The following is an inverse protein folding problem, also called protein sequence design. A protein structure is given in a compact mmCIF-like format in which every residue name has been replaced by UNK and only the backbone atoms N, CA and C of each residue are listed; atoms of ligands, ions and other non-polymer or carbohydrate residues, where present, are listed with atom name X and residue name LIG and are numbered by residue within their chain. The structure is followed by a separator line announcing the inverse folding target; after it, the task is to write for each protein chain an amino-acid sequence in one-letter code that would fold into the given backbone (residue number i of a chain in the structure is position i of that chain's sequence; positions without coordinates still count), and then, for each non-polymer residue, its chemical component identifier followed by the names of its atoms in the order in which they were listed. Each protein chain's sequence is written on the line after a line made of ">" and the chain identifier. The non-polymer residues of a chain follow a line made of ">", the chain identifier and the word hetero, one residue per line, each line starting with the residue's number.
data_IF_187457628831
#
_entry.id   IF_187457628831
#
_cell.length_a   1.000
_cell.length_b   1.000
_cell.length_c   1.000
_cell.angle_alpha   90.00
_cell.angle_beta   90.00
_cell.angle_gamma   90.00
#
_symmetry.space_group_name_H-M   'P 1'
#
loop_
_entity.id
_entity.type
_entity.pdbx_description
1 polymer ?
#
# COMPACT_ATOMS: atom_id res chain seq x y z
N UNK A 1 45.37 -31.02 -30.69
CA UNK A 1 44.66 -31.37 -29.94
C UNK A 1 43.67 -29.63 -29.46
N UNK A 2 42.42 -29.80 -29.81
CA UNK A 2 41.53 -28.91 -29.74
C UNK A 2 41.13 -28.93 -28.35
N UNK A 3 41.59 -28.17 -27.13
CA UNK A 3 40.84 -28.17 -25.82
C UNK A 3 40.07 -27.39 -25.95
N UNK A 4 38.53 -28.07 -25.85
CA UNK A 4 37.06 -28.12 -25.56
C UNK A 4 37.09 -26.80 -24.57
N UNK A 5 36.97 -25.73 -24.16
CA UNK A 5 36.35 -24.69 -22.97
C UNK A 5 34.74 -25.38 -22.74
N UNK A 6 34.62 -26.17 -21.96
CA UNK A 6 33.49 -26.25 -21.82
C UNK A 6 33.58 -25.02 -20.34
N UNK A 7 31.83 -24.09 -20.96
CA UNK A 7 31.69 -23.31 -20.48
C UNK A 7 30.36 -23.76 -19.10
N UNK A 8 30.80 -23.72 -17.56
CA UNK A 8 29.64 -24.03 -16.81
C UNK A 8 28.83 -22.90 -16.81
N UNK A 9 27.25 -22.64 -17.09
CA UNK A 9 26.62 -21.59 -17.03
C UNK A 9 25.77 -22.05 -15.68
N UNK A 10 26.83 -21.43 -14.25
CA UNK A 10 25.70 -21.74 -13.20
C UNK A 10 24.53 -20.68 -13.48
N UNK A 11 23.34 -21.36 -13.13
CA UNK A 11 22.08 -20.88 -13.29
C UNK A 11 22.07 -20.68 -11.61
N UNK A 12 22.56 -19.27 -11.36
CA UNK A 12 21.43 -19.02 -9.92
C UNK A 12 20.45 -18.77 -10.13
N UNK A 13 19.42 -20.06 -9.52
CA UNK A 13 18.29 -19.67 -9.07
C UNK A 13 18.25 -18.68 -7.75
N UNK A 14 17.67 -17.14 -8.52
CA UNK A 14 17.61 -16.40 -6.96
C UNK A 14 15.93 -16.32 -6.93
N UNK A 15 16.08 -17.34 -5.48
CA UNK A 15 14.56 -17.21 -5.01
C UNK A 15 14.45 -15.95 -3.92
N UNK A 16 13.31 -15.48 -4.98
CA UNK A 16 12.97 -13.86 -4.96
C UNK A 16 11.57 -14.37 -3.03
N UNK A 17 12.24 -14.28 -1.88
CA UNK A 17 11.58 -14.72 -0.57
C UNK A 17 10.54 -13.36 -1.26
N UNK A 18 9.56 -13.63 -1.11
CA UNK A 18 7.99 -12.65 -1.04
C UNK A 18 8.27 -12.67 0.57
N UNK A 19 7.78 -10.83 0.67
CA UNK A 19 7.33 -10.62 1.72
C UNK A 19 5.69 -10.61 1.86
N UNK A 20 5.06 -11.77 3.00
CA UNK A 20 3.96 -11.39 3.25
C UNK A 20 3.39 -11.64 4.82
N UNK A 21 2.88 -10.88 5.32
CA UNK A 21 2.76 -10.38 6.90
C UNK A 21 1.18 -10.27 6.96
N UNK A 22 0.57 -10.87 7.79
CA UNK A 22 -0.89 -10.64 8.35
C UNK A 22 -0.89 -10.08 9.72
N UNK A 23 -1.83 -9.13 10.11
CA UNK A 23 -1.84 -8.35 11.25
C UNK A 23 -3.22 -8.78 11.49
N UNK A 24 -3.26 -9.11 13.27
CA UNK A 24 -4.89 -9.48 13.35
C UNK A 24 -5.07 -8.37 14.54
N UNK A 25 -5.95 -6.92 14.48
CA UNK A 25 -6.67 -6.28 14.81
C UNK A 25 -7.55 -6.14 16.27
N UNK A 26 -7.64 -5.72 17.11
CA UNK A 26 -6.83 -4.78 17.66
C UNK A 26 -5.70 -5.25 18.54
N UNK A 27 -5.04 -6.55 18.31
CA UNK A 27 -3.96 -7.30 18.76
C UNK A 27 -2.75 -6.55 18.75
N UNK A 28 -2.21 -6.94 17.62
CA UNK A 28 -1.57 -6.38 16.88
C UNK A 28 -1.47 -4.61 16.34
N UNK A 29 -2.20 -3.84 16.52
CA UNK A 29 -2.37 -2.96 16.01
C UNK A 29 -1.19 -1.78 16.02
N UNK A 30 -0.51 -1.88 17.16
CA UNK A 30 0.77 -1.36 17.27
C UNK A 30 1.80 -1.55 15.96
N UNK A 31 2.18 -2.71 15.74
CA UNK A 31 3.19 -3.64 14.85
C UNK A 31 2.27 -3.02 13.70
N UNK A 32 1.18 -3.46 12.87
CA UNK A 32 0.57 -3.10 11.83
C UNK A 32 0.87 -1.58 11.49
N UNK A 33 0.49 -0.69 12.62
CA UNK A 33 0.79 0.59 12.54
C UNK A 33 2.04 1.04 11.96
N UNK A 34 3.01 0.82 12.73
CA UNK A 34 4.38 1.23 12.91
C UNK A 34 4.80 0.78 11.62
N UNK A 35 5.01 -0.75 11.10
CA UNK A 35 5.39 -1.08 9.55
C UNK A 35 4.56 0.20 8.73
N UNK A 36 3.05 0.40 8.82
CA UNK A 36 2.58 1.09 7.57
C UNK A 36 3.38 2.40 7.81
N UNK A 37 3.30 3.44 8.55
CA UNK A 37 3.82 4.38 9.05
C UNK A 37 5.35 4.42 8.25
N UNK A 38 6.14 3.49 8.50
CA UNK A 38 7.82 2.97 7.93
C UNK A 38 7.78 2.81 6.91
N UNK A 39 6.83 2.51 6.07
CA UNK A 39 6.82 2.14 4.41
C UNK A 39 6.02 3.41 3.86
N UNK A 40 5.44 4.18 4.86
CA UNK A 40 4.89 5.53 3.86
C UNK A 40 5.98 6.60 4.04
N UNK A 41 6.93 6.29 5.23
CA UNK A 41 8.16 7.08 5.74
C UNK A 41 9.25 6.78 4.27
N UNK A 42 9.27 5.98 3.81
CA UNK A 42 10.85 5.39 2.96
C UNK A 42 9.85 5.14 1.69
N UNK A 43 8.72 5.54 1.21
CA UNK A 43 8.22 6.43 0.21
C UNK A 43 9.46 7.00 -0.98
N UNK A 44 9.63 6.22 -2.14
CA UNK A 44 10.73 7.23 -2.85
C UNK A 44 9.42 7.79 -3.96
N UNK A 45 8.85 7.14 -4.80
CA UNK A 45 8.12 7.56 -6.18
C UNK A 45 6.61 7.93 -5.59
N UNK A 46 5.73 6.86 -5.31
CA UNK A 46 4.47 7.08 -5.24
C UNK A 46 3.34 6.82 -4.27
N UNK A 47 2.57 7.02 -3.58
CA UNK A 47 1.47 6.37 -2.68
C UNK A 47 0.59 6.21 -3.61
N UNK A 48 -0.53 5.15 -3.80
CA UNK A 48 -1.45 5.21 -4.54
C UNK A 48 -2.34 4.09 -3.76
N UNK A 49 -4.28 5.10 -2.97
CA UNK A 49 -4.56 4.90 -1.57
C UNK A 49 -5.94 4.34 -2.44
N UNK A 50 -6.48 3.17 -2.19
CA UNK A 50 -7.97 2.89 -2.55
C UNK A 50 -8.54 2.72 -0.85
N UNK A 51 -9.39 3.86 -0.01
CA UNK A 51 -9.43 3.69 1.35
C UNK A 51 -11.32 4.06 1.13
N UNK A 52 -12.01 3.50 1.58
CA UNK A 52 -12.99 3.49 1.37
C UNK A 52 -13.58 4.85 2.73
N UNK A 53 -12.88 4.45 4.17
CA UNK A 53 -12.05 5.61 4.84
C UNK A 53 -10.90 5.63 5.50
N UNK A 54 -10.65 7.04 5.28
CA UNK A 54 -9.35 7.50 5.78
C UNK A 54 -9.39 9.23 6.39
N UNK A 55 -9.27 8.36 7.91
CA UNK A 55 -9.69 9.69 8.96
C UNK A 55 -8.41 9.33 9.94
N UNK A 56 -7.53 8.39 9.88
CA UNK A 56 -6.70 8.70 11.05
C UNK A 56 -5.45 9.46 11.13
N UNK A 57 -5.54 10.35 11.58
CA UNK A 57 -4.50 11.84 11.67
C UNK A 57 -3.41 11.22 11.57
N UNK A 58 -2.41 10.04 12.45
CA UNK A 58 -1.32 9.80 12.18
C UNK A 58 -0.64 9.40 11.19
N UNK A 59 -1.69 8.90 9.94
CA UNK A 59 -1.46 8.21 8.63
C UNK A 59 -1.23 9.64 7.65
N UNK A 60 -3.02 10.32 7.42
CA UNK A 60 -2.89 11.64 6.99
C UNK A 60 -1.44 12.24 7.22
N UNK A 61 -0.99 12.39 8.54
CA UNK A 61 0.18 13.34 8.83
C UNK A 61 1.63 12.73 7.68
N UNK A 62 1.25 11.43 7.90
CA UNK A 62 2.65 10.90 7.43
C UNK A 62 2.42 11.02 5.81
N UNK A 63 1.63 10.70 5.06
CA UNK A 63 1.70 11.08 3.59
C UNK A 63 1.86 12.75 3.20
N UNK A 64 1.67 13.55 4.55
CA UNK A 64 1.43 14.94 3.94
C UNK A 64 2.91 14.76 3.67
N UNK A 65 3.96 14.44 4.87
CA UNK A 65 5.29 14.54 5.04
C UNK A 65 6.26 13.29 3.90
N UNK A 66 5.42 12.40 3.39
CA UNK A 66 5.92 12.13 1.92
C UNK A 66 6.00 12.99 1.25
N UNK A 67 4.44 13.47 0.62
CA UNK A 67 4.31 14.25 -0.56
C UNK A 67 5.24 15.55 -0.65
N UNK A 68 5.53 15.98 1.21
CA UNK A 68 6.49 17.13 1.24
C UNK A 68 7.91 17.23 0.77
N UNK A 69 8.01 15.59 0.46
CA UNK A 69 9.78 14.76 0.07
C UNK A 69 9.58 15.13 -1.37
N UNK A 70 8.45 14.95 -2.10
CA UNK A 70 8.17 14.70 -3.49
C UNK A 70 7.63 13.71 -4.06
N UNK A 71 6.91 12.81 -3.02
CA UNK A 71 5.95 11.27 -3.00
C UNK A 71 4.64 11.99 -3.86
N UNK A 72 4.08 11.35 -4.82
CA UNK A 72 2.70 11.62 -5.42
C UNK A 72 2.09 10.69 -4.56
N UNK A 73 1.12 11.19 -4.09
CA UNK A 73 -0.18 11.15 -3.04
C UNK A 73 -1.44 10.81 -4.07
N UNK A 74 -1.74 9.81 -4.08
CA UNK A 74 -2.90 9.54 -5.21
C UNK A 74 -4.49 9.02 -3.73
N UNK A 75 -5.20 9.61 -3.94
CA UNK A 75 -6.37 9.11 -2.75
C UNK A 75 -7.24 8.74 -3.56
N UNK A 76 -8.40 7.91 -3.44
CA UNK A 76 -9.59 7.08 -4.15
C UNK A 76 -10.18 7.13 -2.57
N UNK A 77 -11.08 7.92 -2.32
CA UNK A 77 -11.99 8.07 -1.19
C UNK A 77 -13.56 7.71 -0.82
N UNK A 78 -14.28 7.10 -0.34
CA UNK A 78 -15.87 7.53 -0.17
C UNK A 78 -16.10 8.45 1.40
N UNK A 79 -15.17 8.54 2.27
CA UNK A 79 -15.65 9.62 3.19
C UNK A 79 -14.30 9.42 3.96
N UNK A 80 -14.24 10.66 4.45
CA UNK A 80 -12.86 10.95 5.77
C UNK A 80 -13.72 11.93 6.39
N UNK A 81 -13.19 11.92 7.62
CA UNK A 81 -14.12 12.65 8.58
C UNK A 81 -12.61 14.13 8.64
N UNK A 82 -11.43 14.22 8.27
CA UNK A 82 -10.49 14.81 8.00
C UNK A 82 -10.39 15.01 6.73
N UNK A 83 -10.00 17.03 6.86
CA UNK A 83 -9.49 17.66 5.54
C UNK A 83 -8.50 16.74 4.77
N UNK A 84 -8.21 16.35 3.73
CA UNK A 84 -7.85 15.38 3.25
C UNK A 84 -6.54 16.68 2.37
N UNK A 85 -5.43 16.60 2.27
CA UNK A 85 -4.60 17.99 1.73
C UNK A 85 -5.22 18.32 0.71
N UNK A 86 -4.77 18.90 0.14
CA UNK A 86 -5.39 19.63 -1.31
C UNK A 86 -4.42 19.57 -2.52
N UNK A 87 -3.51 19.23 -2.20
CA UNK A 87 -2.13 18.55 -2.99
C UNK A 87 -2.25 17.27 -3.12
N UNK A 88 -2.87 16.75 -2.79
CA UNK A 88 -3.09 14.82 -3.23
C UNK A 88 -4.24 15.04 -4.39
N UNK A 89 -3.50 14.04 -5.35
CA UNK A 89 -4.45 13.45 -6.31
C UNK A 89 -5.87 13.30 -5.45
N UNK A 90 -6.99 14.12 -5.34
CA UNK A 90 -8.25 13.31 -4.32
C UNK A 90 -9.07 12.91 -5.82
N UNK A 91 -9.76 11.87 -5.56
CA UNK A 91 -10.64 11.13 -5.89
C UNK A 91 -11.81 10.68 -5.77
N UNK A 92 -13.01 10.98 -6.01
CA UNK A 92 -14.33 10.45 -5.79
C UNK A 92 -14.72 9.59 -6.69
N UNK A 93 -14.99 8.31 -6.78
CA UNK A 93 -15.67 7.19 -7.52
C UNK A 93 -17.18 7.42 -7.62
N UNK A 94 -17.48 7.14 -8.86
CA UNK A 94 -18.87 7.41 -9.35
C UNK A 94 -19.54 6.59 -8.61
N UNK A 95 -19.39 4.97 -8.53
CA UNK A 95 -19.89 4.29 -7.16
C UNK A 95 -18.75 3.90 -6.03
N UNK A 96 -20.04 3.67 -4.61
CA UNK A 96 -19.27 2.93 -3.59
C UNK A 96 -18.15 2.33 -3.64
N UNK A 97 -16.82 3.07 -3.20
CA UNK A 97 -16.03 2.03 -3.03
C UNK A 97 -15.74 2.13 -1.98
N UNK A 98 -15.82 0.29 -1.39
CA UNK A 98 -15.59 -0.05 0.08
C UNK A 98 -13.91 -1.14 0.01
N UNK A 99 -13.44 -0.81 -0.97
CA UNK A 99 -12.04 -0.99 -0.93
C UNK A 99 -10.89 -0.48 0.56
N UNK A 100 -10.35 -1.24 1.04
CA UNK A 100 -8.71 -0.66 1.57
C UNK A 100 -7.54 -1.26 1.10
N UNK A 101 -7.00 -0.50 0.28
CA UNK A 101 -5.86 -1.17 -0.20
C UNK A 101 -5.02 -0.06 -0.20
N UNK A 102 -3.53 0.33 0.22
CA UNK A 102 -2.71 1.14 -0.62
C UNK A 102 -1.38 0.44 -0.76
N UNK A 103 -1.34 0.88 -2.48
CA UNK A 103 0.10 0.47 -2.90
C UNK A 103 1.64 1.43 -2.62
N UNK A 104 2.24 1.12 -2.49
CA UNK A 104 3.59 1.99 -1.96
C UNK A 104 5.03 1.67 -3.31
N UNK A 105 5.22 2.72 -4.23
CA UNK A 105 6.24 2.59 -5.19
C UNK A 105 5.72 1.74 -6.43
N UNK A 106 4.69 0.68 -6.28
CA UNK A 106 4.11 -0.09 -6.68
C UNK A 106 5.19 -1.94 -6.25
N UNK A 107 5.96 -1.49 -5.51
CA UNK A 107 6.59 -2.45 -4.84
C UNK A 107 5.75 -2.92 -3.47
N UNK A 108 5.18 -2.52 -3.09
CA UNK A 108 4.73 -3.21 -1.61
C UNK A 108 3.04 -2.66 -1.84
N UNK A 109 2.08 -3.80 -1.34
CA UNK A 109 0.88 -3.17 -1.06
C UNK A 109 0.37 -3.53 0.70
N UNK A 110 -0.29 -2.31 1.08
CA UNK A 110 -1.05 -3.00 2.11
C UNK A 110 -2.39 -3.23 2.05
N UNK A 111 -3.17 -4.05 2.50
CA UNK A 111 -4.78 -4.37 2.02
C UNK A 111 -5.54 -4.99 3.12
N UNK A 112 -6.55 -5.55 3.24
CA UNK A 112 -7.18 -5.88 4.05
C UNK A 112 -8.95 -5.37 4.66
N UNK A 113 -9.13 -5.87 5.85
CA UNK A 113 -10.63 -5.54 6.50
C UNK A 113 -10.52 -4.07 7.12
N UNK A 114 -9.55 -3.46 7.19
CA UNK A 114 -9.18 -2.16 7.96
C UNK A 114 -9.18 -0.83 7.33
N UNK A 115 -10.47 -0.18 7.49
CA UNK A 115 -10.30 1.27 7.09
C UNK A 115 -8.84 2.10 7.81
N UNK A 116 -8.38 2.59 7.89
CA UNK A 116 -7.36 3.46 8.29
C UNK A 116 -8.21 4.76 8.90
N UNK A 117 -9.14 4.27 10.17
CA UNK A 117 -9.64 5.21 11.35
C UNK A 117 -8.91 4.85 12.96
N UNK A 118 -9.05 5.61 13.20
CA UNK A 118 -8.35 5.10 14.95
C UNK A 118 -9.25 3.87 15.41
N UNK A 119 -10.94 3.54 15.02
CA UNK A 119 -11.91 3.09 15.53
C UNK A 119 -11.38 1.55 14.87
N UNK A 120 -10.72 1.08 13.53
CA UNK A 120 -10.26 0.19 13.19
C UNK A 120 -8.96 -0.15 13.39
N UNK A 121 -8.30 0.39 14.04
CA UNK A 121 -7.14 -0.22 14.64
C UNK A 121 -7.38 -0.02 16.29
N UNK A 122 -8.32 0.26 16.97
CA UNK A 122 -8.38 -0.16 18.02
C UNK A 122 -9.30 -0.02 18.70
N UNK A 123 -10.37 -0.34 18.21
CA UNK A 123 -11.83 -1.27 18.44
C UNK A 123 -12.34 -2.34 17.83
N UNK A 124 -11.92 -2.47 16.84
CA UNK A 124 -12.59 -3.64 15.35
C UNK A 124 -11.76 -4.69 15.66
N UNK A 125 -12.07 -6.32 15.26
CA UNK A 125 -11.87 -7.47 15.12
C UNK A 125 -11.35 -6.87 13.25
N UNK A 126 -10.32 -6.99 12.99
CA UNK A 126 -9.79 -6.53 11.47
C UNK A 126 -8.50 -7.92 11.06
N UNK A 127 -8.55 -7.76 9.54
CA UNK A 127 -6.76 -7.72 9.08
C UNK A 127 -6.24 -7.03 8.41
N UNK A 128 -5.05 -7.28 8.54
CA UNK A 128 -4.05 -6.61 7.92
C UNK A 128 -3.34 -7.41 6.74
N UNK A 129 -2.82 -7.40 5.72
CA UNK A 129 -2.15 -7.66 4.85
C UNK A 129 -1.14 -7.05 4.49
N UNK A 130 0.47 -7.15 4.70
CA UNK A 130 0.96 -6.37 4.12
C UNK A 130 2.31 -7.25 2.58
N UNK A 131 2.50 -7.08 1.81
CA UNK A 131 2.64 -8.22 0.39
C UNK A 131 3.69 -7.06 0.01
N UNK A 132 4.59 -7.92 -0.86
CA UNK A 132 5.82 -7.59 -1.87
C UNK A 132 5.69 -8.47 -2.64
N UNK A 133 4.98 -9.30 -3.04
CA UNK A 133 4.18 -10.34 -3.86
C UNK A 133 3.83 -9.73 -5.17
N UNK A 134 4.67 -10.24 -6.46
CA UNK A 134 4.42 -9.34 -7.56
C UNK A 134 2.65 -9.82 -8.65
N UNK A 135 2.53 -10.89 -7.73
CA UNK A 135 1.49 -11.61 -9.21
C UNK A 135 0.00 -10.73 -8.04
N UNK A 136 0.00 -10.68 -6.95
CA UNK A 136 -1.12 -9.98 -6.30
C UNK A 136 -0.76 -8.61 -6.59
N UNK A 137 0.45 -7.40 -6.24
CA UNK A 137 0.79 -6.50 -7.23
C UNK A 137 0.02 -6.05 -8.44
N UNK A 138 0.36 -6.88 -8.82
CA UNK A 138 0.10 -6.35 -10.45
C UNK A 138 -1.46 -6.60 -10.98
N UNK A 139 -2.52 -7.28 -9.79
CA UNK A 139 -3.87 -7.37 -9.52
C UNK A 139 -4.07 -5.61 -9.32
N UNK A 140 -3.17 -5.65 -8.03
CA UNK A 140 -4.44 -4.30 -7.42
C UNK A 140 -3.29 -2.96 -7.91
N UNK A 141 -2.40 -3.34 -8.93
CA UNK A 141 -1.91 -1.59 -10.02
C UNK A 141 -3.08 -1.66 -10.71
N UNK A 142 -3.79 -2.66 -11.34
CA UNK A 142 -4.70 -2.50 -12.35
C UNK A 142 -6.10 -2.33 -11.76
N UNK A 143 -6.63 -3.00 -9.92
CA UNK A 143 -7.87 -2.51 -9.82
C UNK A 143 -7.39 -0.35 -9.55
N UNK A 144 -6.26 -0.20 -9.01
CA UNK A 144 -6.12 1.27 -9.21
C UNK A 144 -6.23 1.87 -10.17
N UNK A 145 -5.59 1.84 -11.41
CA UNK A 145 -5.88 1.90 -12.68
C UNK A 145 -7.32 2.23 -12.93
N UNK A 146 -8.10 0.94 -12.62
CA UNK A 146 -9.58 1.12 -13.91
C UNK A 146 -10.04 2.17 -12.09
N UNK A 147 -9.90 2.14 -10.97
CA UNK A 147 -10.83 3.41 -10.41
C UNK A 147 -10.60 4.83 -10.48
N UNK A 148 -9.25 4.95 -10.95
CA UNK A 148 -8.54 6.00 -11.76
C UNK A 148 -9.07 6.19 -12.83
N UNK A 149 -9.46 6.25 -13.74
CA UNK A 149 -10.40 6.07 -14.91
C UNK A 149 -11.91 6.27 -14.43
N UNK A 150 -12.74 5.94 -13.80
CA UNK A 150 -13.82 5.80 -13.30
C UNK A 150 -14.25 6.87 -12.90
N UNK A 151 -13.73 8.19 -13.13
CA UNK A 151 -13.85 9.68 -12.33
C UNK A 151 -15.12 10.29 -13.01
#
# INVERSE_FOLDING_TARGET
>A
MVLKKLFLVLLLAVFSYSFDEIYFLPDQAKEAKSEILKLIDNAQNKIDIAMYNLSYKKFVKALRKAHKKGVEVTVIYDKSDLELPKKFDLIKPKRKQHIKLAIIDDKVAVYGSANWTKQSFGKNYEIINITDDSEKLEKFIRIIKNLKKGK
#
